data_IF_701129155932
#
_entry.id   IF_701129155932
#
_cell.length_a   1.000
_cell.length_b   1.000
_cell.length_c   1.000
_cell.angle_alpha   90.00
_cell.angle_beta   90.00
_cell.angle_gamma   90.00
#
_symmetry.space_group_name_H-M   'P 1'
#
loop_
_entity.id
_entity.type
_entity.pdbx_description
1 polymer ?
#
# COMPACT_ATOMS: atom_id res chain seq x y z
N UNK A 1 -24.06 -39.65 68.98
CA UNK A 1 -23.16 -38.35 68.91
C UNK A 1 -24.42 -37.59 69.01
N UNK A 2 -24.17 -36.39 69.69
CA UNK A 2 -25.46 -35.37 70.45
C UNK A 2 -25.26 -34.53 68.70
N UNK A 3 -27.13 -34.09 68.36
CA UNK A 3 -27.35 -33.95 66.95
C UNK A 3 -26.71 -31.92 67.12
N UNK A 4 -26.33 -31.40 68.26
CA UNK A 4 -25.99 -30.14 68.60
C UNK A 4 -24.22 -30.16 68.01
N UNK A 5 -23.46 -31.07 67.93
CA UNK A 5 -21.80 -31.04 68.02
C UNK A 5 -22.18 -31.49 66.36
N UNK A 6 -23.06 -31.83 65.48
CA UNK A 6 -22.84 -32.04 63.82
C UNK A 6 -23.67 -30.48 63.52
N UNK A 7 -24.17 -29.70 64.12
CA UNK A 7 -24.92 -29.04 63.71
C UNK A 7 -24.05 -27.32 64.03
N UNK A 8 -23.33 -27.75 64.97
CA UNK A 8 -21.86 -26.67 64.73
C UNK A 8 -20.87 -26.80 63.95
N UNK A 9 -20.73 -27.86 63.17
CA UNK A 9 -19.60 -28.48 62.61
C UNK A 9 -19.86 -28.17 61.19
N UNK A 10 -21.43 -28.39 60.72
CA UNK A 10 -21.90 -28.07 59.54
C UNK A 10 -22.27 -26.37 59.65
N UNK A 11 -22.47 -25.80 60.54
CA UNK A 11 -22.24 -24.14 60.42
C UNK A 11 -20.85 -23.57 60.15
N UNK A 12 -19.65 -24.07 61.03
CA UNK A 12 -18.40 -23.53 60.61
C UNK A 12 -18.04 -23.83 59.36
N UNK A 13 -18.49 -25.14 58.81
CA UNK A 13 -17.96 -25.77 56.84
C UNK A 13 -18.49 -24.57 56.02
N UNK A 14 -20.24 -24.31 56.66
CA UNK A 14 -20.62 -23.63 55.56
C UNK A 14 -19.83 -22.08 55.61
N UNK A 15 -19.25 -21.37 56.74
CA UNK A 15 -19.09 -20.39 57.55
C UNK A 15 -17.25 -20.07 56.46
N UNK A 16 -16.95 -20.91 56.48
CA UNK A 16 -15.30 -21.86 55.99
C UNK A 16 -15.37 -21.75 54.17
N UNK A 17 -16.81 -21.65 53.81
CA UNK A 17 -16.78 -21.72 52.16
C UNK A 17 -17.35 -20.76 51.80
N UNK A 18 -18.09 -20.05 52.70
CA UNK A 18 -18.81 -18.27 52.59
C UNK A 18 -17.42 -17.53 52.17
N UNK A 19 -16.53 -17.67 53.55
CA UNK A 19 -15.29 -16.64 53.54
C UNK A 19 -14.22 -17.04 52.34
N UNK A 20 -14.18 -18.47 51.85
CA UNK A 20 -13.31 -18.48 50.50
C UNK A 20 -13.76 -18.59 49.35
N UNK A 21 -15.24 -18.21 49.34
CA UNK A 21 -15.98 -17.42 48.08
C UNK A 21 -15.51 -16.28 47.76
N UNK A 22 -16.22 -15.24 49.23
CA UNK A 22 -15.74 -14.10 49.20
C UNK A 22 -14.58 -13.93 48.75
N UNK A 23 -13.11 -14.24 49.21
CA UNK A 23 -11.77 -14.17 48.95
C UNK A 23 -11.67 -14.39 47.33
N UNK A 24 -12.03 -15.44 46.92
CA UNK A 24 -12.00 -15.54 45.61
C UNK A 24 -12.32 -14.43 44.48
N UNK A 25 -13.89 -14.12 45.32
CA UNK A 25 -14.46 -13.30 44.35
C UNK A 25 -14.00 -12.05 43.99
N UNK A 26 -13.42 -11.69 45.36
CA UNK A 26 -12.44 -10.39 45.41
C UNK A 26 -11.36 -10.41 44.47
N UNK A 27 -10.71 -11.36 44.22
CA UNK A 27 -9.42 -11.52 43.52
C UNK A 27 -9.67 -11.69 42.14
N UNK A 28 -10.84 -12.27 42.01
CA UNK A 28 -11.47 -12.51 40.32
C UNK A 28 -11.49 -11.05 40.03
N UNK A 29 -12.56 -9.96 41.09
CA UNK A 29 -12.41 -8.90 40.67
C UNK A 29 -11.30 -7.62 40.46
N UNK A 30 -10.17 -8.00 41.06
CA UNK A 30 -9.03 -6.99 41.25
C UNK A 30 -8.45 -7.86 39.58
N UNK A 31 -8.22 -8.67 39.15
CA UNK A 31 -7.94 -9.36 37.89
C UNK A 31 -8.84 -8.46 36.95
N UNK A 32 -10.65 -8.74 36.99
CA UNK A 32 -11.01 -7.76 36.04
C UNK A 32 -10.67 -5.96 36.01
N UNK A 33 -10.52 -6.08 37.12
CA UNK A 33 -10.27 -4.60 37.24
C UNK A 33 -8.75 -4.29 36.37
N UNK A 34 -7.70 -4.92 36.22
CA UNK A 34 -6.54 -5.10 35.53
C UNK A 34 -7.00 -4.73 34.03
N UNK A 35 -7.64 -5.79 33.56
CA UNK A 35 -7.77 -6.08 32.18
C UNK A 35 -8.69 -4.77 31.55
N UNK A 36 -9.71 -4.32 32.38
CA UNK A 36 -10.49 -3.18 31.96
C UNK A 36 -9.71 -1.99 32.16
N UNK A 37 -8.63 -1.32 32.72
CA UNK A 37 -7.66 -0.35 32.43
C UNK A 37 -6.54 -0.95 31.43
N UNK A 38 -6.17 -1.90 31.30
CA UNK A 38 -5.22 -2.04 29.84
C UNK A 38 -6.38 -2.02 28.68
N UNK A 39 -7.22 -2.43 28.81
CA UNK A 39 -8.11 -1.76 27.82
C UNK A 39 -8.90 -0.54 27.45
N UNK A 40 -9.05 0.25 28.59
CA UNK A 40 -9.13 1.43 28.68
C UNK A 40 -8.18 2.53 27.90
N UNK A 41 -6.69 1.67 28.06
CA UNK A 41 -5.45 2.05 28.04
C UNK A 41 -4.93 2.51 26.46
N UNK A 42 -5.38 1.54 26.22
CA UNK A 42 -5.50 0.89 24.46
C UNK A 42 -6.51 2.27 23.78
N UNK A 43 -7.85 2.20 24.50
CA UNK A 43 -8.87 3.44 24.28
C UNK A 43 -8.15 4.68 23.76
N UNK A 44 -7.14 5.10 24.76
CA UNK A 44 -6.77 5.95 24.83
C UNK A 44 -5.21 6.23 24.49
N UNK A 45 -5.34 5.18 23.65
CA UNK A 45 -3.73 5.01 22.69
C UNK A 45 -2.87 5.21 23.98
N UNK A 46 -2.52 4.68 24.84
CA UNK A 46 -1.35 4.42 25.99
C UNK A 46 -1.07 3.92 25.89
N UNK A 47 0.69 3.28 25.99
CA UNK A 47 1.01 2.60 26.09
C UNK A 47 0.94 1.67 27.42
N UNK A 48 0.70 0.33 27.14
CA UNK A 48 -0.10 -1.07 28.11
C UNK A 48 1.81 -1.02 28.60
N UNK A 49 2.09 -0.96 29.85
CA UNK A 49 3.39 -1.56 30.52
C UNK A 49 2.72 -2.97 30.56
N UNK A 50 3.41 -4.14 30.34
CA UNK A 50 2.88 -5.42 31.01
C UNK A 50 3.34 -5.67 32.26
N UNK A 51 2.50 -6.02 33.26
CA UNK A 51 2.92 -6.16 34.57
C UNK A 51 3.52 -7.49 34.41
N UNK A 52 4.39 -7.98 34.93
CA UNK A 52 5.08 -9.31 35.03
C UNK A 52 4.51 -9.92 35.94
N UNK A 53 3.46 -10.64 36.18
CA UNK A 53 3.34 -11.35 37.29
C UNK A 53 3.14 -12.72 36.67
N UNK A 54 4.29 -13.46 37.04
CA UNK A 54 4.74 -14.56 36.41
C UNK A 54 4.22 -16.03 36.81
N UNK A 55 2.60 -15.75 37.13
CA UNK A 55 1.51 -16.76 37.40
C UNK A 55 1.08 -17.52 35.71
N UNK A 56 0.97 -18.58 35.27
CA UNK A 56 0.53 -19.35 34.49
C UNK A 56 -0.67 -19.09 34.47
N UNK A 57 -1.62 -18.23 35.15
CA UNK A 57 -3.05 -17.77 34.79
C UNK A 57 -3.94 -17.60 33.72
N UNK A 58 -4.85 -17.62 33.48
CA UNK A 58 -6.05 -17.18 32.31
C UNK A 58 -5.44 -16.01 31.43
N UNK A 59 -5.59 -14.87 32.97
CA UNK A 59 -5.55 -13.79 32.60
C UNK A 59 -3.91 -13.19 32.38
N UNK A 60 -3.21 -13.83 32.44
CA UNK A 60 -1.90 -13.41 31.52
C UNK A 60 -1.73 -13.76 30.06
N UNK A 61 -2.84 -14.59 29.87
CA UNK A 61 -2.88 -15.11 28.41
C UNK A 61 -3.87 -13.88 27.60
N UNK A 62 -5.29 -13.33 28.73
CA UNK A 62 -5.78 -12.53 28.09
C UNK A 62 -4.82 -11.25 27.76
N UNK A 63 -4.06 -10.41 29.15
CA UNK A 63 -3.42 -10.17 28.92
C UNK A 63 -2.05 -9.89 27.77
N UNK A 64 -1.84 -10.84 27.33
CA UNK A 64 -0.52 -11.36 26.05
C UNK A 64 -1.88 -10.77 24.80
N UNK A 65 -2.83 -11.65 24.63
CA UNK A 65 -3.69 -10.78 23.61
C UNK A 65 -3.67 -9.61 22.95
N UNK A 66 -4.08 -8.61 24.02
CA UNK A 66 -4.66 -7.43 24.55
C UNK A 66 -3.56 -6.70 24.11
N UNK A 67 -1.87 -6.94 24.50
CA UNK A 67 -0.89 -6.55 24.19
C UNK A 67 -0.54 -7.05 22.85
N UNK A 68 -0.71 -8.19 22.02
CA UNK A 68 -0.73 -8.57 21.03
C UNK A 68 -1.70 -7.48 19.82
N UNK A 69 -2.61 -7.38 20.72
CA UNK A 69 -3.40 -6.72 19.48
C UNK A 69 -3.09 -4.95 19.72
N UNK A 70 -3.16 -4.34 20.71
CA UNK A 70 -2.32 -2.79 20.21
C UNK A 70 -0.95 -2.91 19.28
N UNK A 71 -0.08 -3.64 19.50
CA UNK A 71 1.11 -4.22 18.84
C UNK A 71 -0.01 -3.93 17.06
N UNK A 72 -0.46 -4.65 16.98
CA UNK A 72 -0.77 -4.94 15.44
C UNK A 72 -1.51 -3.40 15.22
N UNK A 73 -2.47 -3.13 16.06
CA UNK A 73 -3.15 -2.04 15.65
C UNK A 73 -1.91 -0.81 15.18
N UNK A 74 -1.48 -0.31 16.36
CA UNK A 74 -0.28 0.47 16.11
C UNK A 74 0.47 -0.14 14.81
N UNK A 75 1.43 -1.12 14.58
CA UNK A 75 1.63 -1.32 13.43
C UNK A 75 0.72 -0.36 11.76
N UNK A 76 -0.82 -1.26 11.90
CA UNK A 76 -1.79 -1.07 11.11
C UNK A 76 -1.91 0.32 10.85
N UNK A 77 -1.55 1.29 11.76
CA UNK A 77 -2.34 2.83 12.11
C UNK A 77 -0.84 3.56 11.57
N UNK A 78 0.50 2.98 11.79
CA UNK A 78 1.90 3.37 11.01
C UNK A 78 1.70 2.84 9.22
N UNK A 79 1.48 1.99 9.25
CA UNK A 79 1.51 1.51 7.97
C UNK A 79 0.68 2.50 6.88
N UNK A 80 -0.86 2.90 7.57
CA UNK A 80 -1.71 3.62 7.16
C UNK A 80 -1.15 4.85 7.13
N UNK A 81 -0.67 5.57 8.13
CA UNK A 81 0.19 6.84 7.83
C UNK A 81 1.15 6.72 7.05
N UNK A 82 2.28 5.65 6.65
CA UNK A 82 3.26 6.09 5.42
C UNK A 82 2.65 5.61 4.36
N UNK A 83 1.57 4.78 4.20
CA UNK A 83 1.28 4.89 2.45
C UNK A 83 0.01 6.31 2.65
N UNK A 84 -0.13 6.88 3.51
CA UNK A 84 -0.59 8.49 3.08
C UNK A 84 -0.07 9.23 2.72
N UNK A 85 1.45 9.34 3.88
CA UNK A 85 2.39 10.24 3.07
C UNK A 85 2.76 9.86 1.89
N UNK A 86 3.30 8.69 1.33
CA UNK A 86 3.65 8.06 -0.12
C UNK A 86 2.81 9.04 -1.07
N UNK A 87 1.44 8.57 -0.84
CA UNK A 87 0.62 9.08 -2.33
C UNK A 87 0.54 10.46 -1.86
N UNK A 88 0.73 11.43 -1.21
CA UNK A 88 0.51 13.01 -0.86
C UNK A 88 1.75 13.19 -1.81
N UNK A 89 3.53 12.28 -1.40
CA UNK A 89 4.63 12.70 -1.72
C UNK A 89 4.28 12.31 -3.32
N UNK A 90 3.82 11.18 -3.83
CA UNK A 90 3.31 10.73 -5.51
C UNK A 90 2.55 12.08 -6.37
N UNK A 91 0.92 12.48 -5.55
CA UNK A 91 1.11 13.42 -5.73
C UNK A 91 1.22 14.38 -6.12
N UNK A 92 2.52 15.22 -5.20
CA UNK A 92 2.64 16.59 -5.40
C UNK A 92 4.08 16.30 -6.39
N UNK A 93 4.91 15.46 -6.69
CA UNK A 93 5.57 14.84 -7.77
C UNK A 93 4.99 15.08 -9.44
N UNK A 94 3.72 14.15 -9.17
CA UNK A 94 3.18 14.48 -10.23
C UNK A 94 2.60 15.33 -11.07
N UNK A 95 1.97 16.43 -10.09
CA UNK A 95 1.82 17.62 -10.02
C UNK A 95 2.62 18.69 -10.63
N UNK A 96 3.73 18.51 -9.46
CA UNK A 96 5.38 19.03 -10.47
C UNK A 96 5.64 18.78 -11.92
N UNK A 97 5.58 17.49 -12.14
CA UNK A 97 6.09 17.05 -13.78
C UNK A 97 4.73 17.62 -14.34
N UNK A 98 3.87 17.67 -14.53
CA UNK A 98 2.49 18.22 -15.29
C UNK A 98 2.95 19.23 -15.42
N UNK A 99 3.51 20.45 -14.33
CA UNK A 99 3.11 21.89 -14.25
C UNK A 99 4.45 22.23 -15.66
N UNK A 100 5.24 21.71 -15.84
CA UNK A 100 6.36 21.43 -17.37
C UNK A 100 5.74 21.48 -18.25
N UNK A 101 5.27 20.52 -19.09
CA UNK A 101 5.30 20.39 -20.37
C UNK A 101 3.14 21.30 -20.78
N UNK A 102 2.91 21.71 -19.40
CA UNK A 102 1.34 22.77 -19.48
C UNK A 102 2.56 23.78 -19.76
N UNK A 103 3.34 24.40 -18.85
CA UNK A 103 4.20 25.67 -19.08
C UNK A 103 4.18 26.01 -20.54
N UNK A 104 4.82 25.06 -20.99
CA UNK A 104 5.78 24.94 -22.50
C UNK A 104 4.62 25.00 -23.52
N UNK A 105 3.43 24.42 -23.45
CA UNK A 105 2.31 24.44 -24.19
C UNK A 105 1.54 26.31 -24.29
N UNK A 106 1.32 26.49 -22.68
CA UNK A 106 1.44 28.09 -22.51
C UNK A 106 2.23 29.01 -23.78
N UNK A 107 3.44 28.58 -23.52
CA UNK A 107 4.56 29.35 -23.91
C UNK A 107 4.33 29.46 -25.72
N UNK A 108 3.87 28.50 -25.98
CA UNK A 108 4.26 28.01 -27.83
C UNK A 108 2.97 28.66 -28.14
N UNK A 109 1.95 28.45 -27.89
CA UNK A 109 0.44 29.09 -27.89
C UNK A 109 0.30 30.59 -27.99
N UNK A 110 1.18 31.13 -26.27
CA UNK A 110 1.22 32.84 -27.05
C UNK A 110 2.18 33.29 -28.13
N UNK A 111 3.31 32.43 -28.54
CA UNK A 111 3.87 32.54 -29.69
C UNK A 111 3.15 32.37 -30.91
N UNK A 112 2.25 31.57 -30.84
CA UNK A 112 1.21 31.56 -31.99
C UNK A 112 0.38 32.12 -32.31
N UNK A 113 0.17 33.01 -31.06
CA UNK A 113 -1.14 34.16 -30.77
C UNK A 113 -0.75 35.38 -31.02
N UNK A 114 0.74 35.62 -30.60
CA UNK A 114 1.50 37.04 -31.18
C UNK A 114 1.76 36.93 -32.16
N UNK A 115 2.41 35.76 -32.86
CA UNK A 115 2.72 35.67 -34.40
C UNK A 115 2.25 36.05 -35.57
N UNK A 116 1.31 36.62 -35.66
CA UNK A 116 0.40 36.49 -36.56
C UNK A 116 0.18 37.15 -38.34
N UNK A 117 1.37 37.88 -37.93
CA UNK A 117 1.75 39.16 -39.26
C UNK A 117 3.61 38.72 -39.25
N UNK A 118 4.07 38.31 -38.64
CA UNK A 118 5.22 37.82 -38.75
C UNK A 118 6.39 36.93 -38.17
N UNK A 119 5.57 35.86 -37.68
CA UNK A 119 6.09 34.34 -37.69
C UNK A 119 6.56 33.68 -38.96
N UNK A 120 7.96 33.33 -38.96
CA UNK A 120 8.13 32.62 -40.44
C UNK A 120 7.44 31.31 -40.08
N UNK A 121 7.68 30.49 -41.38
CA UNK A 121 6.97 29.26 -41.76
C UNK A 121 7.87 27.94 -40.82
N UNK A 122 8.45 27.88 -40.68
CA UNK A 122 9.28 27.24 -39.60
C UNK A 122 9.37 27.48 -38.39
N UNK A 123 9.17 28.21 -37.82
CA UNK A 123 9.15 29.04 -36.38
C UNK A 123 7.27 28.27 -36.11
N UNK A 124 6.63 28.07 -36.93
CA UNK A 124 5.31 27.74 -36.65
C UNK A 124 5.38 26.31 -36.54
N UNK A 125 5.67 25.42 -37.65
CA UNK A 125 6.02 24.12 -37.95
C UNK A 125 6.89 23.99 -36.49
N UNK A 126 7.57 24.02 -36.11
CA UNK A 126 8.42 24.15 -34.60
C UNK A 126 7.52 24.08 -33.40
N UNK A 127 6.65 25.34 -33.36
CA UNK A 127 5.92 25.65 -32.37
C UNK A 127 4.87 24.75 -32.12
N UNK A 128 4.50 24.21 -33.41
CA UNK A 128 3.01 22.96 -33.40
C UNK A 128 3.80 21.75 -32.75
N UNK A 129 5.01 21.67 -33.48
CA UNK A 129 5.86 20.21 -33.13
C UNK A 129 5.88 20.23 -31.56
N UNK A 130 6.51 21.37 -31.16
CA UNK A 130 6.62 21.60 -29.70
C UNK A 130 5.42 21.08 -28.73
N UNK A 131 4.37 21.96 -29.34
CA UNK A 131 2.84 21.35 -28.84
C UNK A 131 2.25 20.37 -28.46
N UNK A 132 2.86 19.20 -29.93
CA UNK A 132 2.66 17.88 -29.87
C UNK A 132 3.38 17.08 -28.77
N UNK A 133 4.60 17.64 -28.97
CA UNK A 133 5.50 16.84 -27.77
C UNK A 133 4.98 17.06 -26.54
N UNK A 134 4.51 18.12 -26.03
CA UNK A 134 4.19 18.48 -24.62
C UNK A 134 2.85 18.06 -24.48
N UNK A 135 2.12 17.73 -25.39
CA UNK A 135 0.95 17.44 -25.03
C UNK A 135 1.27 15.70 -24.84
N UNK A 136 1.85 15.50 -25.39
CA UNK A 136 2.16 13.74 -25.43
C UNK A 136 2.86 13.41 -24.11
N UNK A 137 3.47 14.09 -23.82
CA UNK A 137 4.53 13.90 -22.63
C UNK A 137 3.27 14.17 -21.39
N UNK A 138 2.71 14.95 -21.31
CA UNK A 138 1.29 15.23 -20.44
C UNK A 138 0.31 13.64 -20.57
N UNK A 139 0.33 13.29 -21.36
CA UNK A 139 -0.87 12.42 -21.53
C UNK A 139 0.17 11.25 -21.16
N UNK A 140 1.25 10.93 -21.75
CA UNK A 140 2.68 9.72 -20.16
C UNK A 140 2.17 9.97 -19.11
N UNK A 141 2.02 11.24 -18.86
CA UNK A 141 2.56 11.63 -17.14
C UNK A 141 0.86 10.66 -16.74
N UNK A 142 -0.18 11.30 -17.40
CA UNK A 142 -1.81 10.93 -16.94
C UNK A 142 -1.58 9.21 -16.89
N UNK A 143 -1.52 8.86 -18.30
CA UNK A 143 -1.24 6.94 -18.12
C UNK A 143 -0.50 6.79 -16.93
N UNK A 144 0.32 6.95 -16.83
CA UNK A 144 1.17 6.34 -15.88
C UNK A 144 0.55 7.17 -14.77
N UNK A 145 0.01 7.77 -13.57
CA UNK A 145 -0.87 8.35 -12.78
C UNK A 145 -1.73 7.14 -12.44
N UNK A 146 -2.63 7.07 -13.52
CA UNK A 146 -3.67 6.58 -13.27
C UNK A 146 -3.24 4.47 -12.89
N UNK A 147 -2.27 4.00 -13.63
CA UNK A 147 -1.71 3.02 -13.33
C UNK A 147 -1.02 2.80 -12.28
N UNK A 148 -0.25 3.84 -11.42
CA UNK A 148 0.05 3.86 -10.71
C UNK A 148 -1.48 3.66 -9.06
N UNK A 149 -2.13 4.55 -9.56
CA UNK A 149 -2.94 4.88 -8.96
C UNK A 149 -3.92 3.67 -8.14
N UNK A 150 -3.79 2.55 -9.66
CA UNK A 150 -5.19 1.50 -10.02
C UNK A 150 -3.67 0.11 -8.71
N UNK A 151 -2.75 -0.01 -8.94
CA UNK A 151 -1.47 -0.22 -8.86
C UNK A 151 -1.62 -0.23 -6.52
N UNK A 152 -1.63 0.97 -6.23
CA UNK A 152 -1.88 0.97 -4.66
C UNK A 152 -3.01 0.84 -3.88
N UNK A 153 -4.40 0.80 -5.20
CA UNK A 153 -5.49 -0.06 -4.09
C UNK A 153 -5.74 -1.17 -3.98
N UNK A 154 -4.87 -1.92 -4.86
CA UNK A 154 -4.30 -3.53 -5.19
C UNK A 154 -6.25 -3.72 -5.89
N UNK A 155 -6.80 -2.62 -7.02
CA UNK A 155 -7.39 -2.80 -7.41
C UNK A 155 -7.17 -3.94 -9.26
N UNK A 156 -5.31 -3.77 -9.39
CA UNK A 156 -5.25 -4.53 -10.31
C UNK A 156 -5.06 -6.01 -10.19
N UNK A 157 -5.91 -6.51 -10.65
CA UNK A 157 -6.16 -8.02 -10.86
C UNK A 157 -5.47 -8.73 -11.88
N UNK A 158 -4.37 -9.27 -11.67
CA UNK A 158 -3.29 -9.69 -12.74
C UNK A 158 -4.47 -10.79 -13.54
N UNK A 159 -4.53 -10.76 -14.64
CA UNK A 159 -5.26 -11.44 -15.82
C UNK A 159 -4.46 -12.62 -16.37
N UNK A 160 -3.75 -13.42 -15.72
CA UNK A 160 -3.03 -14.82 -16.58
C UNK A 160 -3.41 -15.41 -17.35
N UNK A 161 -3.78 -15.21 -18.82
CA UNK A 161 -4.49 -15.37 -19.95
C UNK A 161 -3.89 -15.60 -21.27
N UNK A 162 -3.20 -15.33 -21.65
CA UNK A 162 -1.82 -15.38 -22.33
C UNK A 162 -0.79 -15.97 -22.43
N UNK A 163 -0.78 -17.97 -23.22
CA UNK A 163 0.37 -18.98 -22.49
C UNK A 163 1.69 -18.39 -23.44
N UNK A 164 1.20 -17.67 -24.72
CA UNK A 164 2.29 -17.47 -25.87
C UNK A 164 3.39 -16.03 -24.99
N UNK A 165 4.57 -16.61 -24.67
CA UNK A 165 5.27 -15.56 -23.79
C UNK A 165 6.11 -14.70 -24.93
N UNK A 166 6.33 -15.54 -26.04
CA UNK A 166 7.34 -15.05 -27.14
C UNK A 166 6.47 -13.86 -27.85
N UNK A 167 5.04 -13.88 -28.28
CA UNK A 167 4.24 -13.13 -29.10
C UNK A 167 4.00 -12.03 -27.94
N UNK A 168 3.98 -11.86 -26.57
CA UNK A 168 4.26 -10.53 -25.94
C UNK A 168 5.23 -9.62 -25.92
N UNK A 169 6.63 -10.63 -26.14
CA UNK A 169 7.55 -10.24 -26.13
C UNK A 169 7.99 -9.47 -27.15
N UNK A 170 7.94 -10.23 -28.93
CA UNK A 170 7.68 -9.40 -30.05
C UNK A 170 6.66 -8.03 -29.88
N UNK A 171 5.82 -7.99 -29.39
CA UNK A 171 4.65 -7.06 -29.24
C UNK A 171 5.83 -5.55 -29.00
N UNK A 172 6.33 -6.15 -27.67
CA UNK A 172 7.07 -5.01 -26.85
C UNK A 172 8.25 -4.70 -27.82
N UNK A 173 8.82 -5.79 -28.48
CA UNK A 173 9.85 -4.65 -29.49
C UNK A 173 9.84 -4.24 -30.51
N UNK A 174 8.33 -4.47 -31.51
CA UNK A 174 7.73 -3.75 -31.86
C UNK A 174 7.77 -1.89 -31.74
N UNK A 175 7.07 -1.82 -30.87
CA UNK A 175 6.87 -0.53 -30.18
C UNK A 175 7.94 0.14 -29.68
N UNK A 176 9.44 -0.48 -29.54
CA UNK A 176 11.19 0.35 -28.97
C UNK A 176 11.40 0.62 -30.58
N UNK A 177 11.50 -0.82 -31.95
CA UNK A 177 12.11 -0.89 -32.89
C UNK A 177 12.38 0.83 -33.57
N UNK A 178 11.42 1.67 -33.50
CA UNK A 178 11.24 2.50 -34.85
C UNK A 178 12.57 3.96 -33.79
N UNK A 179 12.32 3.86 -32.47
CA UNK A 179 12.65 4.80 -31.74
C UNK A 179 14.44 4.50 -31.64
N UNK A 180 14.55 3.23 -31.57
CA UNK A 180 16.03 2.86 -31.69
C UNK A 180 16.56 3.02 -33.26
N UNK A 181 16.09 3.01 -34.24
CA UNK A 181 16.44 3.26 -35.38
C UNK A 181 16.70 4.75 -35.68
N UNK A 182 15.70 5.57 -34.85
CA UNK A 182 16.01 6.76 -35.01
C UNK A 182 17.12 7.46 -34.21
N UNK A 183 17.92 6.83 -33.16
CA UNK A 183 19.07 6.77 -32.16
C UNK A 183 20.23 6.14 -32.65
N UNK A 184 20.33 5.30 -34.19
CA UNK A 184 21.16 4.73 -34.53
C UNK A 184 21.54 2.94 -33.43
N UNK A 185 20.74 2.74 -32.54
CA UNK A 185 20.74 1.84 -31.38
C UNK A 185 20.40 0.59 -32.01
N UNK A 186 21.72 -0.16 -32.41
CA UNK A 186 21.42 -1.74 -32.79
C UNK A 186 20.95 -2.95 -31.61
N UNK A 187 19.90 -3.23 -32.02
CA UNK A 187 19.61 -4.66 -30.87
C UNK A 187 19.93 -5.40 -31.58
N UNK A 188 20.55 -6.97 -30.55
CA UNK A 188 20.30 -7.93 -31.25
C UNK A 188 19.33 -9.11 -29.85
N UNK A 189 18.05 -9.51 -30.91
CA UNK A 189 17.48 -10.66 -30.04
C UNK A 189 17.96 -11.82 -30.16
N UNK A 190 17.95 -12.52 -29.22
CA UNK A 190 18.02 -14.12 -29.14
C UNK A 190 17.06 -14.44 -27.84
N UNK A 191 15.87 -15.36 -28.72
CA UNK A 191 14.61 -15.82 -28.12
C UNK A 191 15.17 -17.47 -28.47
N UNK A 192 14.60 -18.03 -27.64
CA UNK A 192 14.16 -19.75 -27.98
C UNK A 192 12.82 -19.57 -28.73
N UNK A 193 12.76 -20.90 -29.66
CA UNK A 193 11.93 -21.34 -30.66
C UNK A 193 10.35 -21.37 -29.30
N UNK A 194 9.82 -21.94 -28.32
CA UNK A 194 8.73 -21.27 -28.07
C UNK A 194 9.49 -20.87 -26.11
N UNK A 195 8.18 -20.80 -25.96
CA UNK A 195 8.64 -20.63 -24.24
C UNK A 195 6.60 -20.48 -23.96
N UNK A 196 6.20 -21.14 -23.31
CA UNK A 196 4.93 -21.44 -22.63
C UNK A 196 4.69 -20.89 -21.56
N UNK A 197 4.20 -19.78 -20.87
CA UNK A 197 3.88 -19.24 -19.82
C UNK A 197 2.50 -18.70 -19.64
N UNK A 198 1.69 -18.70 -18.67
CA UNK A 198 0.76 -18.32 -18.26
C UNK A 198 0.74 -16.93 -17.92
N UNK A 199 0.67 -15.83 -18.58
CA UNK A 199 0.70 -14.23 -18.26
C UNK A 199 -0.34 -13.35 -18.47
N UNK A 200 -0.15 -11.99 -17.82
CA UNK A 200 -0.82 -11.37 -18.55
C UNK A 200 -0.15 -10.27 -19.20
N UNK A 201 -0.82 -10.29 -20.78
CA UNK A 201 -0.30 -9.48 -21.68
C UNK A 201 0.17 -7.58 -21.76
N UNK A 202 -0.48 -7.43 -20.77
CA UNK A 202 -0.84 -6.32 -20.97
C UNK A 202 0.37 -5.87 -19.56
N UNK A 203 0.27 -6.33 -18.58
CA UNK A 203 1.49 -5.97 -17.41
C UNK A 203 2.35 -6.66 -17.73
N UNK A 204 2.80 -7.54 -18.63
CA UNK A 204 3.71 -8.21 -19.03
C UNK A 204 4.83 -7.42 -20.14
N UNK A 205 3.64 -7.26 -20.56
CA UNK A 205 3.77 -6.22 -22.15
C UNK A 205 4.57 -5.17 -21.59
N UNK A 206 4.10 -4.40 -20.97
CA UNK A 206 4.39 -2.92 -20.32
C UNK A 206 5.98 -2.84 -19.45
N UNK A 207 6.10 -4.13 -19.09
CA UNK A 207 7.00 -4.20 -17.97
C UNK A 207 8.66 -4.45 -19.18
N UNK A 208 8.16 -5.03 -20.12
CA UNK A 208 9.14 -5.45 -21.64
C UNK A 208 9.55 -3.78 -22.02
N UNK A 209 8.48 -3.08 -22.46
CA UNK A 209 8.10 -1.53 -23.10
C UNK A 209 9.41 -0.68 -22.23
N UNK A 210 8.70 -0.62 -20.86
CA UNK A 210 9.67 0.29 -19.89
C UNK A 210 10.88 0.01 -19.61
N UNK A 211 11.50 -1.24 -19.86
CA UNK A 211 13.21 -1.87 -19.44
C UNK A 211 13.55 -1.28 -20.93
N UNK A 212 13.05 -2.15 -22.41
CA UNK A 212 13.45 -1.38 -23.54
C UNK A 212 13.26 0.19 -23.89
N UNK A 213 12.53 0.79 -23.27
CA UNK A 213 12.48 2.37 -23.54
C UNK A 213 13.57 2.94 -22.95
N UNK A 214 14.13 2.52 -21.80
CA UNK A 214 15.04 2.73 -20.61
C UNK A 214 16.58 2.61 -21.16
N UNK A 215 16.27 1.60 -22.52
CA UNK A 215 17.88 1.09 -22.82
C UNK A 215 17.87 1.54 -24.23
N UNK A 216 17.38 2.84 -24.63
CA UNK A 216 17.27 3.58 -25.73
C UNK A 216 17.23 5.30 -25.82
#
# INVERSE_FOLDING_TARGET
MRWETVALLVFGFLCGMTVMYILNRRQRIQEFNKIAEITEDILNERKVQAFSTGEETLYSKLEHQLVRVQEMLQGRSEEAERSRDEIQKLISQIAHQMRTPLMNMETYIGFLEDGKEQMSEELFFQSVDALKNSQGKLGFLVESFIRMARLEQHILQIKKEEPDLLKTVRNGFGQIQRRAEEKEIQFQIILPEQVTCLHDPNWLGEAFYNILDNAV
#
